data_IF_111028610805
#
_entry.id   IF_111028610805
#
_cell.length_a   1.000
_cell.length_b   1.000
_cell.length_c   1.000
_cell.angle_alpha   90.00
_cell.angle_beta   90.00
_cell.angle_gamma   90.00
#
_symmetry.space_group_name_H-M   'P 1'
#
loop_
_entity.id
_entity.type
_entity.pdbx_description
1 polymer ?
#
# COMPACT_ATOMS: atom_id res chain seq x y z
N UNK A 1 13.12 -3.86 14.52
CA UNK A 1 12.01 -3.54 13.89
C UNK A 1 11.77 -2.76 12.72
N UNK A 2 11.03 -2.56 12.46
CA UNK A 2 11.00 -1.65 11.12
C UNK A 2 10.11 -0.44 11.76
N UNK A 3 10.98 0.64 10.86
CA UNK A 3 10.06 1.64 11.83
C UNK A 3 8.79 2.02 10.69
N UNK A 4 7.83 2.88 11.18
CA UNK A 4 6.74 3.00 10.17
C UNK A 4 5.86 4.83 10.75
N UNK A 5 5.28 5.17 10.03
CA UNK A 5 4.03 5.83 10.16
C UNK A 5 2.54 5.52 9.90
N UNK A 6 1.90 5.86 10.65
CA UNK A 6 0.19 5.44 10.57
C UNK A 6 -0.42 6.38 10.53
N UNK A 7 -1.26 6.69 9.01
CA UNK A 7 -2.18 7.41 8.95
C UNK A 7 -3.62 6.61 8.93
N UNK A 8 -4.64 7.86 9.60
CA UNK A 8 -5.77 7.10 9.44
C UNK A 8 -6.85 8.08 9.15
N UNK A 9 -7.72 6.97 7.57
CA UNK A 9 -9.15 8.09 7.12
C UNK A 9 -10.42 7.60 7.87
N UNK A 10 -11.10 8.46 8.76
CA UNK A 10 -12.06 8.73 8.92
C UNK A 10 -13.26 8.92 8.21
N UNK A 11 -14.68 8.00 8.43
CA UNK A 11 -15.43 8.36 7.26
C UNK A 11 -16.01 10.07 8.22
N UNK A 12 -16.86 10.02 7.19
CA UNK A 12 -17.84 12.14 7.11
C UNK A 12 -17.95 11.98 8.51
N UNK A 13 -18.47 11.22 9.26
CA UNK A 13 -19.03 11.67 10.87
C UNK A 13 -17.80 11.62 11.83
N UNK A 14 -16.57 11.11 11.73
CA UNK A 14 -15.41 11.65 12.19
C UNK A 14 -15.31 10.22 13.20
N UNK A 15 -16.45 9.28 13.24
CA UNK A 15 -16.17 8.21 14.09
C UNK A 15 -16.01 7.03 13.76
N UNK A 16 -15.89 6.41 12.43
CA UNK A 16 -15.88 5.50 12.00
C UNK A 16 -14.36 5.31 11.23
N UNK A 17 -13.28 4.55 11.44
CA UNK A 17 -12.28 4.48 10.54
C UNK A 17 -12.72 3.63 9.31
N UNK A 18 -12.59 4.07 8.02
CA UNK A 18 -12.51 3.18 6.78
C UNK A 18 -11.47 2.99 6.44
N UNK A 19 -10.17 3.79 7.07
CA UNK A 19 -8.73 3.30 6.02
C UNK A 19 -8.04 3.48 7.12
N UNK A 20 -6.74 2.75 6.80
CA UNK A 20 -5.51 2.58 7.87
C UNK A 20 -4.47 2.99 7.00
N UNK A 21 -3.42 3.36 6.71
CA UNK A 21 -2.30 3.54 6.14
C UNK A 21 -1.20 3.40 7.15
N UNK A 22 -0.12 2.52 6.48
CA UNK A 22 1.26 2.95 7.33
C UNK A 22 1.82 2.73 6.42
N UNK A 23 3.10 3.72 6.14
CA UNK A 23 3.87 4.38 5.78
C UNK A 23 5.23 3.91 6.70
N UNK A 24 6.04 3.02 5.78
CA UNK A 24 7.41 2.71 6.21
C UNK A 24 8.53 3.89 5.74
N UNK A 25 9.60 3.87 6.70
CA UNK A 25 10.41 4.71 6.61
C UNK A 25 11.16 4.56 4.73
N UNK A 26 11.56 5.94 4.16
CA UNK A 26 11.64 6.25 2.60
C UNK A 26 13.27 5.48 2.80
N UNK A 27 13.61 5.08 1.69
CA UNK A 27 14.64 4.33 0.79
C UNK A 27 14.88 4.72 -0.20
N UNK A 28 16.58 4.96 -0.53
CA UNK A 28 17.21 4.84 -1.63
C UNK A 28 17.73 3.84 -2.34
N UNK A 29 17.08 2.96 -1.81
CA UNK A 29 17.90 0.55 -1.55
C UNK A 29 16.59 0.21 -2.78
N UNK A 30 16.45 -0.04 -3.95
CA UNK A 30 15.31 -1.26 -4.04
C UNK A 30 15.32 -2.41 -3.49
N UNK A 31 16.36 -2.67 -3.28
CA UNK A 31 16.47 -4.23 -2.56
C UNK A 31 15.71 -4.05 -1.17
N UNK A 32 16.07 -2.69 -0.30
CA UNK A 32 15.39 -2.47 0.92
C UNK A 32 14.04 -2.73 0.78
N UNK A 33 13.31 -2.06 -0.26
CA UNK A 33 12.18 -1.73 -0.28
C UNK A 33 11.74 -3.00 -1.01
N UNK A 34 12.34 -4.08 -1.47
CA UNK A 34 11.40 -4.89 -2.38
C UNK A 34 11.84 -6.01 -1.09
N UNK A 35 12.84 -6.20 -0.18
CA UNK A 35 13.04 -6.70 0.93
C UNK A 35 11.62 -6.87 1.96
N UNK A 36 11.42 -5.67 2.17
CA UNK A 36 10.32 -5.09 3.58
C UNK A 36 9.24 -5.58 2.59
N UNK A 37 8.32 -5.00 1.61
CA UNK A 37 7.38 -5.34 0.91
C UNK A 37 7.38 -7.25 0.79
N UNK A 38 8.22 -8.14 0.43
CA UNK A 38 8.45 -9.22 0.56
C UNK A 38 8.15 -9.93 2.04
N UNK A 39 8.75 -9.36 3.11
CA UNK A 39 8.65 -10.19 4.48
C UNK A 39 7.24 -9.66 4.98
N UNK A 40 6.32 -8.04 4.41
CA UNK A 40 4.83 -8.00 4.97
C UNK A 40 3.78 -8.91 3.18
N UNK A 41 4.34 -9.18 2.14
CA UNK A 41 3.69 -10.44 1.52
C UNK A 41 3.11 -11.61 1.82
N UNK A 42 4.32 -12.09 2.36
CA UNK A 42 4.69 -13.47 3.51
C UNK A 42 3.88 -13.82 4.41
N UNK A 43 3.53 -12.27 5.26
CA UNK A 43 3.10 -12.49 6.15
C UNK A 43 1.68 -12.45 6.48
N UNK A 44 1.17 -11.61 5.25
CA UNK A 44 -0.60 -11.50 4.73
C UNK A 44 -0.50 -12.97 4.09
N UNK A 45 -0.04 -13.29 3.22
CA UNK A 45 -0.05 -14.68 2.41
C UNK A 45 -0.48 -15.93 3.14
N UNK A 46 0.43 -15.55 4.59
CA UNK A 46 0.13 -16.89 5.66
C UNK A 46 -1.53 -16.75 6.26
N UNK A 47 -2.04 -15.46 6.57
CA UNK A 47 -2.78 -15.15 6.82
C UNK A 47 -4.37 -15.07 6.33
N UNK A 48 -4.07 -14.80 5.16
CA UNK A 48 -5.29 -14.52 4.33
C UNK A 48 -4.95 -15.36 2.88
N UNK A 49 -4.07 -16.16 2.54
CA UNK A 49 -4.19 -16.65 1.37
C UNK A 49 -3.10 -16.12 -0.06
N UNK A 50 -3.19 -16.35 -1.12
CA UNK A 50 -2.69 -15.46 -1.81
C UNK A 50 -3.13 -14.65 -2.05
N UNK A 51 -3.01 -13.01 -2.72
CA UNK A 51 -3.16 -11.73 -3.11
C UNK A 51 -4.30 -12.64 -4.05
N UNK A 52 -5.65 -11.64 -4.14
CA UNK A 52 -6.37 -11.58 -5.27
C UNK A 52 -5.70 -10.84 -6.41
N UNK A 53 -5.24 -9.95 -6.45
CA UNK A 53 -4.10 -9.15 -7.74
C UNK A 53 -2.84 -9.01 -6.97
N UNK A 54 -2.12 -9.30 -7.90
CA UNK A 54 -0.59 -8.90 -7.85
C UNK A 54 -0.01 -8.36 -9.17
N UNK A 55 0.34 -7.21 -9.24
CA UNK A 55 1.27 -6.74 -10.26
C UNK A 55 2.96 -6.38 -9.92
N UNK A 56 3.58 -6.43 -9.84
CA UNK A 56 5.19 -6.61 -9.89
C UNK A 56 5.85 -6.00 -10.77
N UNK A 57 5.79 -4.77 -11.55
CA UNK A 57 6.84 -4.24 -12.18
C UNK A 57 7.26 -3.54 -12.16
N UNK A 58 8.77 -3.22 -12.55
CA UNK A 58 9.86 -2.31 -12.42
C UNK A 58 10.36 -2.43 -14.22
N UNK A 59 10.02 -1.17 -15.25
CA UNK A 59 10.49 -0.80 -16.63
C UNK A 59 11.79 -0.68 -16.30
N UNK A 60 12.65 -0.95 -15.58
CA UNK A 60 14.03 -0.71 -15.51
C UNK A 60 14.87 -1.71 -16.45
N UNK A 61 15.60 -0.92 -17.26
CA UNK A 61 16.29 -1.69 -18.27
C UNK A 61 18.11 -2.38 -17.80
N UNK A 62 18.06 -2.39 -16.46
CA UNK A 62 19.39 -2.66 -16.08
C UNK A 62 18.30 -2.99 -14.82
N UNK A 63 19.22 -4.46 -13.75
CA UNK A 63 19.14 -4.35 -12.19
C UNK A 63 20.07 -3.24 -11.24
N UNK A 64 20.68 -2.52 -11.82
CA UNK A 64 21.97 -1.50 -10.69
C UNK A 64 20.47 -0.92 -10.20
N UNK A 65 20.99 -0.64 -9.20
CA UNK A 65 19.79 0.26 -7.95
C UNK A 65 19.43 1.86 -8.61
N UNK A 66 20.78 1.94 -9.29
CA UNK A 66 20.51 3.79 -9.96
C UNK A 66 19.34 3.82 -10.97
N UNK A 67 18.92 2.39 -11.90
CA UNK A 67 18.30 2.36 -13.24
C UNK A 67 17.04 1.80 -12.28
N UNK A 68 16.61 1.00 -11.20
CA UNK A 68 15.09 0.68 -10.56
C UNK A 68 14.97 1.95 -10.01
N UNK A 69 15.59 2.91 -9.37
CA UNK A 69 15.35 3.74 -8.68
C UNK A 69 14.96 5.20 -9.21
N UNK A 70 15.56 5.29 -10.38
CA UNK A 70 15.18 5.55 -11.48
C UNK A 70 13.93 5.90 -11.75
N UNK A 71 13.38 4.85 -12.02
CA UNK A 71 11.44 4.46 -12.59
C UNK A 71 10.95 4.38 -11.52
N UNK A 72 11.20 4.73 -9.81
CA UNK A 72 10.48 5.21 -9.08
C UNK A 72 10.12 6.75 -9.05
N UNK A 73 11.90 7.23 -9.31
CA UNK A 73 11.51 8.93 -9.13
C UNK A 73 9.98 9.31 -10.24
N UNK A 74 10.41 8.52 -11.47
CA UNK A 74 9.25 8.81 -12.21
C UNK A 74 8.00 8.45 -12.17
N UNK A 75 7.72 7.66 -11.22
CA UNK A 75 6.22 7.05 -11.02
C UNK A 75 6.06 5.83 -12.18
N UNK A 76 6.89 5.50 -12.55
CA UNK A 76 6.65 4.19 -13.61
C UNK A 76 6.71 2.65 -13.16
N UNK A 77 7.25 3.08 -11.77
CA UNK A 77 6.91 1.51 -11.19
C UNK A 77 5.35 1.08 -10.38
N UNK A 78 4.90 -0.19 -10.79
CA UNK A 78 3.54 -0.39 -10.80
C UNK A 78 3.83 -1.73 -9.91
N UNK A 79 4.30 -1.76 -8.39
CA UNK A 79 4.91 -2.64 -7.77
C UNK A 79 3.84 -3.05 -6.13
N UNK A 80 2.57 -3.78 -6.41
CA UNK A 80 1.88 -3.96 -5.27
C UNK A 80 0.75 -5.36 -5.52
N UNK A 81 0.25 -5.74 -4.22
CA UNK A 81 -0.36 -6.46 -4.29
C UNK A 81 -1.91 -6.23 -3.55
N UNK A 82 -2.89 -7.17 -3.22
CA UNK A 82 -4.15 -6.44 -2.99
C UNK A 82 -4.73 -8.08 -2.70
N UNK A 83 -5.14 -8.09 -0.52
CA UNK A 83 -6.12 -9.10 -0.90
C UNK A 83 -7.25 -8.76 -0.47
N UNK A 84 -8.36 -9.20 -0.70
CA UNK A 84 -9.87 -9.32 -0.53
C UNK A 84 -9.94 -10.02 0.83
N UNK A 85 -10.69 -9.22 1.60
CA UNK A 85 -10.93 -9.97 2.93
C UNK A 85 -12.51 -9.63 3.26
N UNK A 86 -13.16 -10.44 4.56
CA UNK A 86 -14.14 -10.22 4.75
C UNK A 86 -14.53 -8.93 5.41
N UNK A 87 -14.99 -8.08 5.00
CA UNK A 87 -15.59 -6.47 5.36
C UNK A 87 -14.39 -5.36 4.64
N UNK A 88 -13.30 -6.13 3.49
CA UNK A 88 -12.40 -4.65 3.59
C UNK A 88 -11.35 -5.04 2.53
N UNK A 89 -10.29 -4.73 2.34
CA UNK A 89 -9.16 -5.28 1.70
C UNK A 89 -7.73 -4.80 2.38
N UNK A 90 -6.72 -5.32 1.59
CA UNK A 90 -5.66 -4.76 2.29
C UNK A 90 -4.50 -4.54 1.05
N UNK A 91 -3.57 -3.32 0.84
CA UNK A 91 -2.98 -3.27 0.12
C UNK A 91 -1.89 -2.99 0.45
N UNK A 92 -0.72 -3.66 0.13
CA UNK A 92 0.43 -3.67 0.18
C UNK A 92 1.47 -3.13 -1.32
N UNK A 93 2.07 -2.18 -1.62
CA UNK A 93 2.82 -1.49 -2.53
C UNK A 93 4.13 -0.72 -1.92
N UNK A 94 5.14 -0.65 -3.13
CA UNK A 94 6.05 0.31 -3.12
C UNK A 94 5.37 1.56 -3.92
N UNK A 95 5.85 2.77 -3.41
CA UNK A 95 5.14 3.87 -3.89
C UNK A 95 6.38 5.07 -4.10
N UNK A 96 6.71 5.58 -4.83
CA UNK A 96 7.52 6.96 -4.64
C UNK A 96 7.10 7.88 -3.63
N UNK A 97 7.97 9.05 -3.31
CA UNK A 97 7.93 10.03 -2.24
C UNK A 97 8.31 11.23 -2.99
N UNK A 98 8.11 12.28 -2.38
CA UNK A 98 8.17 13.76 -2.55
C UNK A 98 10.27 13.67 -2.80
N UNK A 99 10.79 12.34 -2.39
CA UNK A 99 12.22 12.76 -2.29
C UNK A 99 12.98 12.77 -3.00
N UNK A 100 13.92 12.51 -3.82
CA UNK A 100 14.61 12.06 -4.94
C UNK A 100 15.19 11.18 -5.24
N UNK A 101 14.71 10.53 -6.11
CA UNK A 101 15.28 8.61 -5.83
C UNK A 101 14.96 7.88 -5.01
N UNK A 102 13.68 7.77 -3.97
CA UNK A 102 13.11 7.16 -3.36
C UNK A 102 11.87 6.52 -3.16
N UNK A 103 11.53 5.58 -2.13
CA UNK A 103 10.51 5.15 -2.24
C UNK A 103 10.58 4.81 -1.03
N UNK A 104 9.01 4.23 -1.10
CA UNK A 104 8.40 4.00 0.49
C UNK A 104 7.36 2.66 0.29
N UNK A 105 7.39 1.49 0.96
CA UNK A 105 6.56 0.25 1.16
C UNK A 105 5.51 1.17 1.49
N UNK A 106 4.01 0.53 1.84
CA UNK A 106 2.80 1.21 2.18
C UNK A 106 1.74 0.20 2.27
N UNK A 107 1.31 -0.03 3.36
CA UNK A 107 0.48 -0.65 3.50
C UNK A 107 -1.15 0.15 3.73
N UNK A 108 -2.03 -0.29 3.44
CA UNK A 108 -3.41 0.36 2.98
C UNK A 108 -4.50 -0.68 3.88
N UNK A 109 -5.27 -0.64 4.71
CA UNK A 109 -6.15 -1.84 4.98
C UNK A 109 -7.92 -0.71 5.23
N UNK A 110 -8.53 -1.03 4.35
CA UNK A 110 -9.51 -0.10 3.94
C UNK A 110 -10.85 -1.32 4.64
N UNK A 111 -12.00 -0.36 5.09
CA UNK A 111 -12.97 -1.55 5.58
C UNK A 111 -14.00 -0.67 4.48
N UNK A 112 -14.63 -1.93 3.67
CA UNK A 112 -15.62 -1.41 2.71
C UNK A 112 -16.86 -1.01 3.35
N UNK A 113 -17.32 -2.00 4.36
CA UNK A 113 -18.38 -1.94 5.46
C UNK A 113 -18.79 -0.14 5.61
N UNK A 114 -17.91 -0.17 6.08
CA UNK A 114 -17.78 1.75 6.40
C UNK A 114 -18.24 3.01 5.25
N UNK A 115 -17.55 2.22 4.25
CA UNK A 115 -18.06 3.04 2.88
C UNK A 115 -19.55 2.63 2.49
N UNK A 116 -20.24 1.43 2.89
CA UNK A 116 -21.42 1.34 2.40
C UNK A 116 -21.92 1.90 3.20
N UNK A 117 -22.17 1.56 4.68
CA UNK A 117 -22.83 2.47 5.70
C UNK A 117 -22.74 3.62 5.43
N UNK A 118 -21.70 4.62 4.63
CA UNK A 118 -21.84 5.86 4.58
C UNK A 118 -22.70 6.12 3.41
N UNK A 119 -22.50 5.37 2.03
CA UNK A 119 -23.67 5.28 1.00
C UNK A 119 -24.74 5.21 1.41
N UNK A 120 -25.46 4.12 2.37
CA UNK A 120 -26.87 4.00 3.15
C UNK A 120 -27.13 5.30 3.56
N UNK A 121 -26.21 6.10 4.44
CA UNK A 121 -26.77 6.87 5.16
C UNK A 121 -27.14 8.10 4.39
N UNK A 122 -26.26 8.65 3.34
CA UNK A 122 -26.31 9.77 2.15
C UNK A 122 -27.65 9.68 1.88
N UNK A 123 -28.19 7.82 1.10
CA UNK A 123 -29.41 7.92 0.76
C UNK A 123 -30.37 7.79 1.34
N UNK A 124 -30.53 7.64 2.80
CA UNK A 124 -31.61 7.82 3.98
C UNK A 124 -31.86 9.70 3.97
N UNK A 125 -30.54 10.21 3.79
CA UNK A 125 -30.91 11.49 4.13
C UNK A 125 -31.27 12.72 3.12
N UNK A 126 -31.52 11.55 1.84
CA UNK A 126 -32.49 12.46 0.68
C UNK A 126 -34.43 12.86 1.34
#
# INVERSE_FOLDING_TARGET
GRNATIGVTATDDGKNVFAVVVFFDPSGEWNTLVNTYDYYKDLYTHKYGSPTISKEKNPARSDSNAALMAEVHQGTVVWGCVWDITGGDIELSIKKTSGFYEGMVVIRYRDSQNVETKIQKDLEDI
#
